data_IF_009157334494
#
_entry.id   IF_009157334494
#
_cell.length_a   1.000
_cell.length_b   1.000
_cell.length_c   1.000
_cell.angle_alpha   90.00
_cell.angle_beta   90.00
_cell.angle_gamma   90.00
#
_symmetry.space_group_name_H-M   'P 1'
#
loop_
_entity.id
_entity.type
_entity.pdbx_description
1 polymer ?
#
# COMPACT_ATOMS: atom_id res chain seq x y z
N UNK A 1 -16.35 -43.64 34.84
CA UNK A 1 -16.69 -42.33 34.47
C UNK A 1 -15.27 -41.34 34.51
N UNK A 2 -14.68 -41.45 33.50
CA UNK A 2 -14.12 -39.64 33.56
C UNK A 2 -14.22 -39.62 31.38
N UNK A 3 -14.17 -38.42 31.32
CA UNK A 3 -14.50 -38.24 30.08
C UNK A 3 -13.53 -37.85 28.97
N UNK A 4 -14.44 -38.50 27.87
CA UNK A 4 -14.07 -37.88 26.12
C UNK A 4 -13.75 -36.34 25.75
N UNK A 5 -13.13 -36.27 25.84
CA UNK A 5 -12.16 -34.74 25.24
C UNK A 5 -12.38 -34.54 23.87
N UNK A 6 -13.41 -34.14 23.29
CA UNK A 6 -13.67 -33.89 22.13
C UNK A 6 -12.53 -32.82 20.93
N UNK A 7 -11.83 -33.52 19.68
CA UNK A 7 -10.90 -33.04 19.24
C UNK A 7 -11.87 -32.38 18.02
N UNK A 8 -11.98 -30.80 18.12
CA UNK A 8 -12.81 -30.29 17.66
C UNK A 8 -11.91 -29.48 16.19
N UNK A 9 -11.81 -29.98 15.24
CA UNK A 9 -11.50 -29.75 13.65
C UNK A 9 -11.93 -28.76 13.18
N UNK A 10 -11.20 -27.25 13.06
CA UNK A 10 -11.58 -26.39 12.74
C UNK A 10 -11.29 -26.26 11.61
N UNK A 11 -12.39 -26.45 10.49
CA UNK A 11 -11.54 -26.39 8.76
C UNK A 11 -11.13 -24.74 8.34
N UNK A 12 -9.84 -24.37 8.26
CA UNK A 12 -9.75 -22.92 7.86
C UNK A 12 -9.90 -22.68 6.74
N UNK A 13 -11.26 -21.84 6.24
CA UNK A 13 -11.49 -20.70 5.49
C UNK A 13 -10.77 -20.07 5.04
N UNK A 14 -9.54 -20.10 3.99
CA UNK A 14 -8.53 -19.04 2.82
C UNK A 14 -9.72 -18.01 2.59
N UNK A 15 -9.72 -16.86 3.80
CA UNK A 15 -10.19 -15.84 2.82
C UNK A 15 -8.84 -14.78 1.84
N UNK A 16 -8.70 -15.03 0.66
CA UNK A 16 -7.79 -14.22 -0.36
C UNK A 16 -7.86 -12.79 -0.31
N UNK A 17 -7.43 -12.18 0.17
CA UNK A 17 -7.75 -10.70 0.17
C UNK A 17 -6.70 -10.04 -1.10
N UNK A 18 -7.09 -10.18 -1.90
CA UNK A 18 -6.04 -9.38 -3.56
C UNK A 18 -6.93 -8.06 -3.12
N UNK A 19 -5.41 -7.35 -3.02
CA UNK A 19 -5.91 -5.72 -2.93
C UNK A 19 -5.69 -5.43 -5.04
N UNK A 20 -7.01 -5.40 -5.77
CA UNK A 20 -6.47 -4.98 -7.14
C UNK A 20 -6.05 -3.97 -7.09
N UNK A 21 -4.63 -3.34 -8.03
CA UNK A 21 -4.92 -2.26 -8.57
C UNK A 21 -5.83 -2.08 -10.01
N UNK A 22 -6.65 -1.28 -10.33
CA UNK A 22 -7.44 -0.76 -10.91
C UNK A 22 -6.15 0.20 -12.65
N UNK A 23 -5.90 -0.55 -13.17
CA UNK A 23 -5.95 -0.05 -14.35
C UNK A 23 -6.62 0.50 -15.69
N UNK A 24 -7.24 1.82 -15.10
CA UNK A 24 -8.10 2.60 -16.14
C UNK A 24 -6.57 3.13 -17.30
N UNK A 25 -7.12 2.39 -18.84
CA UNK A 25 -6.52 3.21 -19.80
C UNK A 25 -7.17 3.97 -20.65
N UNK A 26 -7.33 5.04 -21.27
CA UNK A 26 -8.01 5.81 -22.03
C UNK A 26 -6.71 6.25 -22.95
N UNK A 27 -7.67 5.79 -23.98
CA UNK A 27 -6.47 6.34 -25.53
C UNK A 27 -6.23 7.72 -25.95
N UNK A 28 -5.05 7.85 -26.79
CA UNK A 28 -4.43 9.00 -27.06
C UNK A 28 -5.43 9.82 -27.79
N UNK A 29 -4.96 10.67 -28.22
CA UNK A 29 -5.03 12.09 -29.36
C UNK A 29 -4.53 13.61 -29.01
N UNK A 30 -3.95 14.19 -30.05
CA UNK A 30 -2.91 14.64 -30.17
C UNK A 30 -2.74 15.75 -30.14
N UNK A 31 -1.55 16.46 -29.80
CA UNK A 31 -0.79 17.67 -30.17
C UNK A 31 -1.35 18.95 -29.53
N UNK A 32 -1.28 19.34 -28.14
CA UNK A 32 -0.43 21.14 -27.32
C UNK A 32 0.61 21.13 -26.25
N UNK A 33 1.62 21.73 -26.47
CA UNK A 33 2.89 21.93 -25.99
C UNK A 33 2.38 22.43 -24.32
N UNK A 34 2.63 21.43 -23.22
CA UNK A 34 2.13 21.40 -22.05
C UNK A 34 2.68 23.03 -21.35
N UNK A 35 2.41 24.27 -20.85
CA UNK A 35 2.90 24.85 -19.84
C UNK A 35 3.65 24.54 -18.60
N UNK A 36 4.84 24.48 -18.62
CA UNK A 36 5.65 24.25 -17.45
C UNK A 36 4.42 24.20 -15.80
N UNK A 37 4.28 23.19 -15.55
CA UNK A 37 3.43 23.01 -14.32
C UNK A 37 4.78 22.98 -13.26
N UNK A 38 4.22 23.60 -12.07
CA UNK A 38 5.18 23.41 -10.77
C UNK A 38 5.42 21.85 -10.40
N UNK A 39 6.74 22.11 -10.85
CA UNK A 39 7.49 20.50 -10.46
C UNK A 39 6.14 19.64 -9.40
N UNK A 40 6.17 18.68 -9.48
CA UNK A 40 5.81 17.33 -7.95
C UNK A 40 7.29 17.18 -7.38
N UNK A 41 7.83 17.58 -6.41
CA UNK A 41 8.79 17.96 -5.67
C UNK A 41 8.22 16.82 -4.97
N UNK A 42 7.36 15.32 -5.25
CA UNK A 42 6.89 14.41 -4.15
C UNK A 42 8.30 13.47 -4.02
N UNK A 43 8.81 13.88 -2.73
CA UNK A 43 9.96 13.40 -2.50
C UNK A 43 10.75 13.58 -0.93
N UNK A 44 11.16 13.43 -0.11
CA UNK A 44 11.87 13.33 1.25
C UNK A 44 11.66 13.05 2.71
N UNK A 45 9.97 14.02 2.97
CA UNK A 45 9.98 14.54 4.52
C UNK A 45 8.91 13.76 5.07
N UNK A 46 7.90 13.01 4.09
CA UNK A 46 6.76 12.34 4.56
C UNK A 46 6.92 10.95 4.72
N UNK A 47 8.20 9.71 4.43
CA UNK A 47 8.62 8.64 4.87
C UNK A 47 9.16 8.59 5.92
N UNK A 48 9.78 8.79 6.25
CA UNK A 48 10.36 8.61 7.67
C UNK A 48 9.35 8.96 9.17
N UNK A 49 8.61 10.33 8.58
CA UNK A 49 7.07 10.31 9.67
C UNK A 49 6.36 9.33 10.13
N UNK A 50 5.89 8.72 8.49
CA UNK A 50 5.14 7.77 8.73
C UNK A 50 5.60 6.33 9.03
N UNK A 51 6.82 6.00 8.87
CA UNK A 51 7.54 4.72 9.46
C UNK A 51 7.49 4.66 10.70
N UNK A 52 7.97 6.21 11.26
CA UNK A 52 7.76 6.19 13.22
C UNK A 52 6.37 6.25 13.67
N UNK A 53 5.88 6.84 12.81
CA UNK A 53 3.93 6.70 13.63
C UNK A 53 3.62 5.06 13.55
N UNK A 54 4.03 4.70 12.02
CA UNK A 54 3.72 2.71 12.46
C UNK A 54 4.26 2.12 13.49
N UNK A 55 5.74 2.37 13.56
CA UNK A 55 6.84 1.41 14.57
C UNK A 55 5.84 2.08 16.02
N UNK A 56 5.38 3.23 16.16
CA UNK A 56 4.48 3.79 17.44
C UNK A 56 3.14 2.56 17.77
N UNK A 57 2.43 3.01 16.51
CA UNK A 57 1.15 1.74 16.64
C UNK A 57 1.47 0.63 16.63
N UNK A 58 2.46 -0.44 16.28
CA UNK A 58 2.84 -1.37 16.76
C UNK A 58 3.25 -1.68 17.87
N UNK A 59 4.03 -0.57 18.31
CA UNK A 59 4.77 -0.93 19.90
C UNK A 59 3.51 -0.78 20.77
N UNK A 60 2.55 -0.04 20.68
CA UNK A 60 1.40 -0.14 21.56
C UNK A 60 0.39 -1.04 21.32
N UNK A 61 0.14 -1.73 20.19
CA UNK A 61 -0.03 -2.92 20.16
C UNK A 61 0.07 -4.17 20.68
N UNK A 62 1.40 -4.28 20.87
CA UNK A 62 2.50 -5.00 21.03
C UNK A 62 2.21 -4.87 22.82
N UNK A 63 2.27 -4.20 23.43
CA UNK A 63 1.73 -3.29 25.14
C UNK A 63 0.48 -4.60 25.45
N UNK A 64 -0.25 -4.33 24.35
CA UNK A 64 -1.73 -4.42 24.53
C UNK A 64 -2.27 -6.12 24.72
N UNK A 65 -1.65 -6.90 23.65
CA UNK A 65 -1.70 -8.17 23.20
C UNK A 65 -1.03 -8.97 24.53
N UNK A 66 -0.03 -8.50 25.23
CA UNK A 66 0.04 -9.46 26.59
C UNK A 66 0.54 -10.87 25.89
N UNK A 67 1.52 -10.73 24.76
CA UNK A 67 2.10 -12.11 23.94
C UNK A 67 3.11 -13.19 25.08
N UNK A 68 2.49 -14.57 24.92
CA UNK A 68 3.13 -15.63 25.80
C UNK A 68 4.67 -15.42 24.90
N UNK A 69 5.54 -16.55 25.35
CA UNK A 69 6.98 -16.11 24.64
C UNK A 69 6.35 -16.78 23.58
N UNK A 70 6.20 -18.47 22.98
CA UNK A 70 5.88 -18.26 21.44
C UNK A 70 5.07 -17.30 20.72
N UNK A 71 4.71 -16.67 21.31
CA UNK A 71 3.69 -15.41 20.41
C UNK A 71 5.07 -14.36 19.79
N UNK A 72 5.48 -13.99 21.32
CA UNK A 72 6.54 -12.73 21.00
C UNK A 72 7.62 -13.35 20.39
N UNK A 73 8.42 -14.69 19.39
CA UNK A 73 8.82 -14.96 18.51
C UNK A 73 8.23 -15.06 17.50
N UNK A 74 7.16 -15.29 16.93
CA UNK A 74 6.48 -15.07 15.78
C UNK A 74 6.30 -13.62 15.80
N UNK A 75 6.23 -12.30 16.72
CA UNK A 75 6.16 -11.30 16.43
C UNK A 75 7.13 -10.75 16.05
N UNK A 76 8.26 -11.19 16.88
CA UNK A 76 9.64 -10.59 16.36
C UNK A 76 9.90 -11.13 14.59
N UNK A 77 9.70 -12.07 14.66
CA UNK A 77 9.83 -13.01 13.19
C UNK A 77 9.12 -11.86 12.31
N UNK A 78 8.03 -11.51 12.59
CA UNK A 78 6.93 -10.79 11.62
C UNK A 78 8.05 -9.48 11.50
N UNK A 79 8.23 -8.88 12.69
CA UNK A 79 8.87 -7.08 12.62
C UNK A 79 9.85 -7.34 11.58
N UNK A 80 10.51 -8.49 11.99
CA UNK A 80 11.99 -8.68 11.26
C UNK A 80 11.97 -8.56 9.70
N UNK A 81 10.89 -9.65 9.17
CA UNK A 81 10.64 -9.54 8.23
C UNK A 81 9.96 -9.03 7.49
N UNK A 82 9.27 -8.36 8.08
CA UNK A 82 8.82 -6.80 7.32
C UNK A 82 10.12 -5.71 7.43
N UNK A 83 10.23 -5.39 7.95
CA UNK A 83 11.89 -4.54 8.01
C UNK A 83 12.72 -4.90 7.04
N UNK A 84 13.54 -6.23 7.04
CA UNK A 84 14.28 -6.39 5.88
C UNK A 84 13.35 -6.52 4.09
N UNK A 85 12.31 -6.58 4.08
CA UNK A 85 11.71 -6.65 3.30
C UNK A 85 11.34 -5.10 2.56
N UNK A 86 10.64 -4.95 3.79
CA UNK A 86 10.50 -2.78 3.24
C UNK A 86 11.98 -2.57 2.92
N UNK A 87 13.34 -2.74 3.28
CA UNK A 87 14.62 -2.33 2.91
C UNK A 87 15.00 -2.74 1.93
N UNK A 88 14.33 -4.09 1.06
CA UNK A 88 14.88 -4.55 0.29
C UNK A 88 13.88 -4.43 -1.45
N UNK A 89 12.68 -3.91 -0.71
CA UNK A 89 12.39 -2.83 -1.29
C UNK A 89 12.47 -1.44 -1.66
N UNK A 90 13.00 -0.40 -0.74
CA UNK A 90 13.42 0.10 -1.16
C UNK A 90 14.54 0.71 -1.82
N UNK A 91 15.60 -0.43 -1.99
CA UNK A 91 16.49 -0.65 -2.52
C UNK A 91 16.35 -1.02 -4.35
N UNK A 92 15.34 -1.96 -4.64
CA UNK A 92 14.62 -2.12 -5.67
C UNK A 92 14.21 -0.87 -6.35
N UNK A 93 13.59 0.03 -5.60
CA UNK A 93 13.20 1.43 -6.37
C UNK A 93 13.83 2.48 -6.38
N UNK A 94 14.68 2.36 -5.11
CA UNK A 94 16.56 3.51 -5.94
C UNK A 94 17.07 2.79 -6.92
N UNK A 95 17.19 1.49 -7.05
CA UNK A 95 17.78 0.97 -8.19
C UNK A 95 16.72 1.15 -9.80
N UNK A 96 15.61 1.07 -9.80
CA UNK A 96 14.36 1.70 -10.98
C UNK A 96 14.90 2.99 -11.25
N UNK A 97 14.73 3.86 -10.25
CA UNK A 97 14.88 5.32 -10.16
C UNK A 97 16.80 5.38 -11.46
N UNK A 98 17.94 5.08 -10.80
CA UNK A 98 18.74 4.98 -11.40
C UNK A 98 18.77 4.58 -12.77
N UNK A 99 18.42 3.69 -13.41
CA UNK A 99 18.02 2.85 -14.61
C UNK A 99 17.12 3.54 -15.29
N UNK A 100 15.98 4.21 -14.71
CA UNK A 100 15.21 5.50 -15.66
C UNK A 100 16.33 6.79 -15.55
N UNK A 101 16.94 7.26 -14.73
CA UNK A 101 17.53 8.33 -14.35
C UNK A 101 19.04 8.41 -16.36
N UNK A 102 19.43 6.94 -15.84
CA UNK A 102 20.28 6.68 -16.93
C UNK A 102 19.68 6.55 -18.49
N UNK A 103 18.20 6.41 -18.37
CA UNK A 103 17.28 6.18 -19.70
C UNK A 103 17.23 7.66 -19.79
N UNK A 104 16.58 8.18 -19.37
CA UNK A 104 16.51 9.67 -19.93
C UNK A 104 17.80 10.67 -20.76
N UNK A 105 18.91 10.14 -20.07
CA UNK A 105 20.18 10.53 -21.25
C UNK A 105 20.17 10.17 -22.54
N UNK A 106 19.63 8.72 -22.79
CA UNK A 106 19.63 8.18 -24.10
C UNK A 106 18.65 8.99 -25.43
N UNK A 107 18.95 9.50 -26.73
CA UNK A 107 18.28 9.88 -27.62
C UNK A 107 16.82 9.39 -28.16
N UNK A 108 17.26 7.97 -27.97
CA UNK A 108 15.70 7.02 -28.06
C UNK A 108 15.84 6.45 -26.58
N UNK A 109 14.71 6.69 -26.22
CA UNK A 109 13.84 5.84 -25.07
C UNK A 109 14.02 3.89 -25.26
N UNK A 110 14.35 3.38 -24.93
CA UNK A 110 13.98 1.90 -24.68
C UNK A 110 12.86 1.31 -24.05
N UNK A 111 11.59 1.88 -24.25
CA UNK A 111 10.47 1.32 -23.63
C UNK A 111 10.34 -0.18 -23.20
N UNK A 112 10.99 -0.95 -24.34
CA UNK A 112 11.15 -2.43 -23.98
C UNK A 112 11.66 -3.22 -23.40
N UNK A 113 13.18 -2.17 -22.77
CA UNK A 113 13.80 -2.37 -21.47
C UNK A 113 13.35 -1.77 -19.92
N UNK A 114 12.52 -0.54 -20.44
CA UNK A 114 11.58 0.07 -19.16
C UNK A 114 10.89 -0.73 -18.93
N UNK A 115 9.82 -1.60 -19.41
CA UNK A 115 8.84 -2.52 -19.41
C UNK A 115 9.25 -3.77 -18.79
N UNK A 116 10.64 -4.45 -19.35
CA UNK A 116 10.73 -5.61 -18.36
C UNK A 116 11.57 -5.27 -16.89
N UNK A 117 12.42 -4.05 -17.20
CA UNK A 117 12.86 -3.62 -15.59
C UNK A 117 12.15 -3.91 -14.65
N UNK A 118 10.59 -2.99 -14.84
CA UNK A 118 9.55 -2.83 -14.26
C UNK A 118 9.09 -4.30 -13.89
N UNK A 119 8.80 -4.73 -14.77
CA UNK A 119 7.82 -6.06 -14.41
C UNK A 119 8.65 -7.20 -13.64
N UNK A 120 9.76 -7.12 -13.37
CA UNK A 120 11.02 -7.80 -13.04
C UNK A 120 10.80 -7.08 -11.40
N UNK A 121 10.77 -5.80 -10.77
CA UNK A 121 10.89 -5.50 -10.26
C UNK A 121 9.43 -5.47 -9.40
N UNK A 122 8.27 -5.69 -10.44
CA UNK A 122 7.17 -5.88 -9.45
C UNK A 122 7.35 -7.47 -9.21
N UNK A 123 7.36 -8.16 -9.88
CA UNK A 123 7.50 -9.64 -9.70
C UNK A 123 8.66 -9.60 -8.17
N UNK A 124 9.26 -9.27 -8.13
CA UNK A 124 10.48 -9.49 -6.85
C UNK A 124 9.57 -8.76 -5.34
N UNK A 125 9.14 -7.78 -5.84
CA UNK A 125 8.77 -6.73 -4.70
C UNK A 125 7.33 -7.61 -4.38
N UNK A 126 6.33 -8.31 -5.04
CA UNK A 126 4.78 -9.45 -5.02
C UNK A 126 5.67 -10.54 -3.89
N UNK A 127 6.57 -11.30 -4.10
CA UNK A 127 7.16 -12.05 -3.58
C UNK A 127 7.79 -11.44 -2.02
N UNK A 128 8.30 -10.52 -1.78
CA UNK A 128 8.80 -9.76 -0.23
C UNK A 128 7.06 -9.43 0.28
N UNK A 129 6.17 -9.01 -0.25
CA UNK A 129 5.21 -8.55 0.41
C UNK A 129 4.46 -9.90 0.66
N UNK A 130 4.44 -10.92 -0.18
CA UNK A 130 3.78 -12.26 0.46
C UNK A 130 4.91 -13.09 1.52
N UNK A 131 6.07 -12.78 1.69
CA UNK A 131 6.75 -13.34 2.83
C UNK A 131 5.89 -12.36 4.04
N UNK A 132 6.16 -11.47 3.66
CA UNK A 132 5.95 -10.24 4.95
C UNK A 132 4.42 -10.49 5.59
N UNK A 133 3.36 -10.33 4.57
CA UNK A 133 1.90 -11.04 4.79
C UNK A 133 1.85 -12.50 5.71
N UNK A 134 2.66 -13.56 5.06
CA UNK A 134 2.84 -15.12 5.77
C UNK A 134 3.58 -15.03 7.32
N UNK A 135 4.26 -14.06 7.55
CA UNK A 135 4.94 -14.08 8.85
C UNK A 135 3.80 -13.13 9.54
N UNK A 136 3.13 -12.06 9.40
CA UNK A 136 2.02 -11.27 9.80
C UNK A 136 0.55 -12.48 10.41
N UNK A 137 0.35 -13.46 9.27
CA UNK A 137 -0.85 -14.55 9.09
C UNK A 137 -0.20 -15.48 10.15
N UNK A 138 1.09 -15.84 10.36
CA UNK A 138 1.32 -17.08 11.54
C UNK A 138 1.13 -16.33 12.68
N UNK A 139 2.06 -15.04 12.47
CA UNK A 139 1.32 -14.53 14.28
C UNK A 139 0.50 -14.36 14.63
N UNK A 140 -1.08 -14.24 13.64
CA UNK A 140 -1.82 -13.58 14.10
C UNK A 140 -2.71 -14.72 14.28
N UNK A 141 -2.52 -15.91 13.71
CA UNK A 141 -3.24 -17.42 13.89
C UNK A 141 -2.74 -18.21 14.96
N UNK A 142 -1.27 -17.94 15.48
CA UNK A 142 -1.07 -17.82 17.12
C UNK A 142 -1.80 -17.32 18.23
N UNK A 143 -2.69 -16.54 17.94
CA UNK A 143 -2.95 -15.56 18.77
C UNK A 143 -4.78 -15.99 19.19
N UNK A 144 -4.85 -15.94 20.85
CA UNK A 144 -6.04 -16.34 21.22
C UNK A 144 -7.38 -15.32 20.85
N UNK A 145 -8.35 -15.67 21.16
CA UNK A 145 -9.64 -15.05 20.80
C UNK A 145 -9.50 -13.35 21.34
N UNK A 146 -9.22 -13.46 22.62
CA UNK A 146 -9.23 -11.33 23.03
C UNK A 146 -8.17 -11.52 22.30
N UNK A 147 -7.01 -11.93 21.92
CA UNK A 147 -5.77 -11.32 21.22
C UNK A 147 -6.60 -11.06 20.11
N UNK A 148 -7.16 -11.67 19.14
CA UNK A 148 -7.52 -11.57 17.83
C UNK A 148 -8.37 -10.13 17.92
N UNK A 149 -9.24 -9.94 18.88
CA UNK A 149 -10.14 -8.93 18.92
C UNK A 149 -9.26 -7.73 19.14
N UNK A 150 -8.60 -7.64 19.65
CA UNK A 150 -7.81 -6.63 19.77
C UNK A 150 -7.03 -6.21 18.77
N UNK A 151 -6.10 -7.14 18.25
CA UNK A 151 -5.50 -6.68 16.76
C UNK A 151 -6.84 -6.08 15.65
N UNK A 152 -7.50 -6.93 15.77
CA UNK A 152 -8.55 -6.66 14.81
C UNK A 152 -9.67 -5.49 15.06
N UNK A 153 -9.62 -4.63 16.03
CA UNK A 153 -10.13 -3.78 16.43
C UNK A 153 -9.20 -2.54 15.97
N UNK A 154 -7.80 -2.82 16.09
CA UNK A 154 -6.44 -1.57 15.96
C UNK A 154 -6.77 -1.83 14.32
N UNK A 155 -6.74 -3.20 13.26
CA UNK A 155 -7.03 -2.90 11.77
C UNK A 155 -8.21 -2.10 11.49
N UNK A 156 -9.11 -2.45 11.89
CA UNK A 156 -10.95 -1.94 11.75
C UNK A 156 -10.18 -0.12 12.11
N UNK A 157 -9.80 0.12 13.03
CA UNK A 157 -9.36 1.80 13.01
C UNK A 157 -8.68 2.16 11.92
N UNK A 158 -7.51 1.60 11.73
CA UNK A 158 -6.68 1.57 10.69
C UNK A 158 -7.30 1.90 9.24
N UNK A 159 -8.20 1.09 8.99
CA UNK A 159 -8.68 1.13 7.60
C UNK A 159 -9.64 2.15 7.58
N UNK A 160 -10.22 2.28 8.57
CA UNK A 160 -11.23 3.85 8.77
C UNK A 160 -10.13 5.02 8.49
N UNK A 161 -9.46 5.47 8.76
CA UNK A 161 -7.84 6.44 8.93
C UNK A 161 -8.08 6.47 7.40
N UNK A 162 -7.49 5.39 6.66
CA UNK A 162 -7.31 5.26 5.05
C UNK A 162 -8.24 5.95 4.45
N UNK A 163 -9.52 5.33 4.93
CA UNK A 163 -10.73 5.83 3.79
C UNK A 163 -10.97 7.09 3.80
N UNK A 164 -10.56 7.93 5.58
CA UNK A 164 -11.02 8.89 5.30
C UNK A 164 -9.73 9.76 4.58
N UNK A 165 -8.73 9.45 4.66
CA UNK A 165 -7.18 10.36 4.33
C UNK A 165 -8.05 10.14 2.75
N UNK A 166 -8.56 9.08 2.02
CA UNK A 166 -9.25 8.57 0.50
C UNK A 166 -9.61 10.24 0.11
N UNK A 167 -10.85 9.75 0.83
CA UNK A 167 -11.95 10.89 0.96
C UNK A 167 -11.66 12.34 0.87
N UNK A 168 -10.57 12.93 2.04
CA UNK A 168 -9.89 14.22 1.80
C UNK A 168 -8.88 14.08 0.43
N UNK A 169 -8.75 13.44 -0.15
CA UNK A 169 -7.88 12.90 -0.99
C UNK A 169 -8.37 13.05 -2.87
N UNK A 170 -9.33 12.65 -2.83
CA UNK A 170 -10.70 13.19 -3.73
C UNK A 170 -11.04 14.12 -3.89
N UNK A 171 -11.57 14.53 -2.72
CA UNK A 171 -12.07 15.81 -2.66
C UNK A 171 -11.37 17.10 -3.03
N UNK A 172 -10.06 16.99 -2.46
CA UNK A 172 -9.15 17.83 -2.56
C UNK A 172 -8.71 17.99 -4.10
N UNK A 173 -8.42 16.93 -4.74
CA UNK A 173 -8.26 16.60 -6.22
C UNK A 173 -9.57 17.42 -7.26
N UNK A 174 -10.51 16.90 -6.76
CA UNK A 174 -11.86 17.44 -7.15
C UNK A 174 -12.51 19.03 -7.41
N UNK A 175 -11.87 19.11 -6.42
CA UNK A 175 -11.73 21.34 -6.08
C UNK A 175 -10.75 21.69 -6.77
N UNK A 176 -9.63 20.86 -7.31
CA UNK A 176 -8.51 21.52 -7.66
C UNK A 176 -8.19 21.05 -9.60
N UNK A 177 -9.01 19.98 -10.11
CA UNK A 177 -9.13 19.85 -11.21
C UNK A 177 -10.86 20.44 -11.55
N UNK A 178 -11.35 20.70 -10.80
CA UNK A 178 -13.00 20.95 -10.92
C UNK A 178 -13.13 22.31 -11.98
N UNK A 179 -12.34 23.13 -12.16
CA UNK A 179 -12.80 24.36 -13.50
C UNK A 179 -11.84 24.65 -14.26
N UNK A 180 -12.37 24.39 -15.74
CA UNK A 180 -12.20 25.71 -16.42
C UNK A 180 -13.96 25.86 -16.36
N UNK A 181 -14.20 27.54 -16.12
CA UNK A 181 -15.40 28.43 -16.51
C UNK A 181 -16.78 27.79 -17.17
N UNK A 182 -17.81 27.80 -16.39
CA UNK A 182 -19.31 28.28 -17.03
C UNK A 182 -18.55 29.29 -17.68
N UNK A 183 -18.59 29.71 -18.89
CA UNK A 183 -18.94 30.71 -19.39
C UNK A 183 -19.10 31.15 -21.04
N UNK A 184 -20.38 30.77 -21.28
CA UNK A 184 -21.13 30.65 -22.88
C UNK A 184 -22.31 30.71 -22.97
N UNK A 185 -23.28 32.33 -22.68
CA UNK A 185 -24.55 32.27 -22.46
C UNK A 185 -25.15 31.83 -24.12
N UNK A 186 -26.73 31.05 -23.54
CA UNK A 186 -27.56 31.37 -24.62
C UNK A 186 -27.91 32.56 -24.70
N UNK A 187 -28.52 32.70 -26.21
CA UNK A 187 -29.11 33.93 -26.30
C UNK A 187 -30.59 33.05 -26.77
N UNK A 188 -31.49 34.14 -26.56
CA UNK A 188 -32.94 33.35 -26.94
C UNK A 188 -33.85 33.84 -28.44
N UNK A 189 -34.10 32.66 -28.91
CA UNK A 189 -34.36 32.87 -29.65
C UNK A 189 -35.84 33.40 -30.13
N UNK A 190 -36.32 34.80 -30.72
CA UNK A 190 -37.14 34.89 -31.50
C UNK A 190 -37.51 36.56 -32.48
N UNK A 191 -38.39 37.17 -33.12
CA UNK A 191 -39.28 36.28 -33.48
C UNK A 191 -39.18 35.71 -34.71
#
# INVERSE_FOLDING_TARGET
MLKQSRILAITAAALAMTIGAANAATPAAPDAPPPGGPGMAMGGHGGHRMEMRMQQQLNELHGQLKLNADQEKLWQTALDTMKQNHAAMRESHKQMRQQFESMQQQPILDLNAMHAAHQKIEQQNAQLREQTSTAWLNFYNSLNDQQKTTVSTALKKHFAKMHEREQKMHEHWSKQHGAPNAGGATPPAKP
#
